data_IF_040084748557
#
_entry.id   IF_040084748557
#
_cell.length_a   1.000
_cell.length_b   1.000
_cell.length_c   1.000
_cell.angle_alpha   90.00
_cell.angle_beta   90.00
_cell.angle_gamma   90.00
#
_symmetry.space_group_name_H-M   'P 1'
#
loop_
_entity.id
_entity.type
_entity.pdbx_description
1 polymer ?
#
# COMPACT_ATOMS: atom_id res chain seq x y z
N UNK A 1 -31.77 22.63 -55.44
CA UNK A 1 -31.77 21.58 -55.10
C UNK A 1 -30.91 21.36 -54.03
N UNK A 2 -31.31 21.18 -52.63
CA UNK A 2 -30.57 20.69 -51.41
C UNK A 2 -29.24 20.65 -50.61
N UNK A 3 -29.07 21.54 -49.83
CA UNK A 3 -28.14 21.50 -49.27
C UNK A 3 -28.40 20.09 -47.89
N UNK A 4 -27.65 18.78 -48.12
CA UNK A 4 -27.78 18.33 -47.68
C UNK A 4 -26.82 18.15 -46.56
N UNK A 5 -27.82 18.79 -44.96
CA UNK A 5 -26.99 18.88 -44.08
C UNK A 5 -26.65 17.32 -43.58
N UNK A 6 -25.77 16.87 -42.39
CA UNK A 6 -24.96 15.43 -42.49
C UNK A 6 -26.19 15.85 -41.21
N UNK A 7 -26.81 14.92 -41.39
CA UNK A 7 -27.88 13.88 -40.63
C UNK A 7 -27.08 13.26 -39.19
N UNK A 8 -27.25 14.31 -38.04
CA UNK A 8 -26.65 14.07 -36.58
C UNK A 8 -27.55 13.00 -36.40
N UNK A 9 -26.95 11.48 -35.73
CA UNK A 9 -27.37 10.76 -35.07
C UNK A 9 -27.65 10.99 -33.49
N UNK A 10 -28.30 12.06 -32.69
CA UNK A 10 -27.91 12.07 -31.39
C UNK A 10 -28.53 11.04 -30.48
N UNK A 11 -27.80 10.02 -30.05
CA UNK A 11 -27.95 8.73 -29.16
C UNK A 11 -28.59 9.14 -27.95
N UNK A 12 -29.54 8.32 -27.10
CA UNK A 12 -30.51 8.86 -25.95
C UNK A 12 -30.31 7.77 -24.99
N UNK A 13 -29.93 7.56 -24.15
CA UNK A 13 -29.71 6.35 -23.11
C UNK A 13 -30.63 7.01 -21.71
N UNK A 14 -31.73 6.36 -21.22
CA UNK A 14 -32.12 7.08 -20.08
C UNK A 14 -31.78 5.71 -19.05
N UNK A 15 -31.46 6.58 -18.09
CA UNK A 15 -31.26 5.79 -16.95
C UNK A 15 -31.96 6.43 -15.58
N UNK A 16 -33.05 5.20 -15.10
CA UNK A 16 -33.69 5.72 -14.06
C UNK A 16 -32.62 5.63 -12.89
N UNK A 17 -32.91 6.76 -11.79
CA UNK A 17 -31.64 6.33 -10.50
C UNK A 17 -32.82 5.31 -9.19
N UNK A 18 -31.98 5.17 -8.15
CA UNK A 18 -32.71 4.76 -7.33
C UNK A 18 -33.96 5.81 -6.62
N UNK A 19 -34.12 7.36 -6.83
CA UNK A 19 -35.57 7.83 -6.64
C UNK A 19 -36.56 8.22 -7.39
N UNK A 20 -36.48 7.25 -8.66
CA UNK A 20 -37.12 7.57 -9.60
C UNK A 20 -37.15 8.64 -10.84
N UNK A 21 -35.86 9.56 -10.83
CA UNK A 21 -35.59 10.41 -11.95
C UNK A 21 -35.22 9.72 -13.07
N UNK A 22 -35.72 10.14 -14.15
CA UNK A 22 -35.38 9.87 -15.38
C UNK A 22 -33.57 10.58 -15.80
N UNK A 23 -32.75 10.10 -15.88
CA UNK A 23 -31.15 10.82 -16.21
C UNK A 23 -31.00 10.49 -17.97
N UNK A 24 -31.52 11.63 -18.57
CA UNK A 24 -31.53 11.29 -19.98
C UNK A 24 -29.94 12.14 -20.31
N UNK A 25 -29.21 10.77 -20.97
CA UNK A 25 -27.82 10.85 -21.00
C UNK A 25 -27.82 11.38 -22.90
N UNK A 26 -27.58 12.24 -23.08
CA UNK A 26 -27.68 12.56 -24.91
C UNK A 26 -26.09 12.74 -25.22
N UNK A 27 -25.93 12.17 -26.37
CA UNK A 27 -24.06 11.94 -27.18
C UNK A 27 -24.68 12.04 -28.49
N UNK A 28 -23.27 12.22 -29.14
CA UNK A 28 -23.60 12.35 -30.52
C UNK A 28 -22.28 11.05 -31.11
N UNK A 29 -22.25 10.43 -32.44
CA UNK A 29 -21.35 9.51 -32.90
C UNK A 29 -20.28 10.81 -33.46
N UNK A 30 -18.84 9.90 -33.08
CA UNK A 30 -17.80 10.66 -33.56
C UNK A 30 -17.62 9.75 -34.74
N UNK A 31 -16.24 10.37 -34.83
CA UNK A 31 -16.00 9.79 -36.29
C UNK A 31 -14.88 9.28 -36.12
N UNK A 32 -14.54 8.30 -37.10
CA UNK A 32 -13.72 6.94 -37.33
C UNK A 32 -12.13 6.91 -36.15
N UNK A 33 -12.05 7.86 -36.09
CA UNK A 33 -10.64 8.04 -34.77
C UNK A 33 -11.29 8.10 -33.51
N UNK A 34 -12.29 7.48 -33.56
CA UNK A 34 -13.35 7.82 -32.24
C UNK A 34 -13.82 6.34 -31.85
N UNK A 35 -13.68 5.51 -32.44
CA UNK A 35 -13.71 3.87 -32.47
C UNK A 35 -13.10 3.31 -31.55
N UNK A 36 -12.05 3.52 -31.50
CA UNK A 36 -11.30 3.05 -30.38
C UNK A 36 -11.24 3.37 -28.60
N UNK A 37 -12.03 5.08 -29.10
CA UNK A 37 -11.41 5.43 -28.10
C UNK A 37 -13.12 5.56 -27.02
N UNK A 38 -13.93 5.02 -27.84
CA UNK A 38 -15.52 3.89 -26.98
C UNK A 38 -14.92 2.60 -26.84
N UNK A 39 -14.30 2.37 -27.70
CA UNK A 39 -13.96 0.38 -27.05
C UNK A 39 -12.73 0.36 -26.00
N UNK A 40 -12.13 1.74 -25.93
CA UNK A 40 -11.28 1.87 -24.99
C UNK A 40 -12.46 1.87 -23.39
N UNK A 41 -13.45 2.62 -23.77
CA UNK A 41 -13.92 3.04 -22.35
C UNK A 41 -15.33 2.10 -21.97
N UNK A 42 -15.62 1.12 -23.36
CA UNK A 42 -16.05 -0.16 -22.78
C UNK A 42 -15.34 -1.27 -21.81
N UNK A 43 -13.76 -1.15 -22.53
CA UNK A 43 -13.16 -2.11 -21.62
C UNK A 43 -12.54 -1.89 -20.36
N UNK A 44 -12.66 -0.29 -20.34
CA UNK A 44 -12.70 0.26 -18.98
C UNK A 44 -13.54 -0.14 -18.06
N UNK A 45 -14.76 0.82 -18.33
CA UNK A 45 -16.21 0.66 -17.96
C UNK A 45 -16.14 -1.45 -17.15
N UNK A 46 -16.54 -2.49 -18.57
CA UNK A 46 -16.35 -3.66 -18.00
C UNK A 46 -15.60 -3.87 -16.88
N UNK A 47 -13.98 -3.73 -16.51
CA UNK A 47 -12.73 -3.37 -15.54
C UNK A 47 -13.06 -3.26 -14.01
N UNK A 48 -13.18 -1.72 -14.19
CA UNK A 48 -14.46 -1.09 -13.10
C UNK A 48 -15.24 -1.45 -12.08
N UNK A 49 -16.53 -2.30 -13.67
CA UNK A 49 -17.66 -3.09 -12.97
C UNK A 49 -17.42 -3.72 -12.28
N UNK A 50 -15.75 -4.88 -13.07
CA UNK A 50 -16.03 -6.39 -12.75
C UNK A 50 -16.87 -7.00 -13.83
N UNK A 51 -17.44 -6.21 -14.51
CA UNK A 51 -18.90 -7.22 -15.88
C UNK A 51 -17.50 -8.34 -16.72
N UNK A 52 -18.23 -9.78 -16.39
CA UNK A 52 -17.87 -10.40 -17.01
C UNK A 52 -18.08 -10.59 -17.99
N UNK A 53 -16.98 -11.13 -19.20
CA UNK A 53 -17.11 -11.48 -20.37
C UNK A 53 -18.54 -12.03 -21.03
N UNK A 54 -18.95 -12.98 -20.01
CA UNK A 54 -20.35 -13.50 -20.31
C UNK A 54 -21.38 -12.74 -19.95
N UNK A 55 -21.40 -11.95 -18.98
CA UNK A 55 -22.31 -11.02 -18.34
C UNK A 55 -22.46 -9.47 -19.33
N UNK A 56 -21.14 -9.39 -19.92
CA UNK A 56 -21.52 -8.23 -20.68
C UNK A 56 -21.87 -8.58 -22.53
N UNK A 57 -21.89 -9.85 -22.69
CA UNK A 57 -21.95 -10.78 -24.00
C UNK A 57 -23.66 -10.51 -23.89
N UNK A 58 -24.16 -11.22 -22.79
CA UNK A 58 -25.67 -11.44 -22.62
C UNK A 58 -26.72 -9.91 -22.72
N UNK A 59 -25.72 -8.81 -22.00
CA UNK A 59 -26.21 -7.61 -22.09
C UNK A 59 -26.10 -6.77 -23.55
N UNK A 60 -25.06 -7.07 -23.98
CA UNK A 60 -25.25 -6.68 -26.12
C UNK A 60 -26.31 -7.44 -26.74
N UNK A 61 -26.48 -8.52 -26.67
CA UNK A 61 -27.96 -9.25 -26.96
C UNK A 61 -28.98 -9.02 -26.46
N UNK A 62 -29.27 -7.90 -25.70
CA UNK A 62 -30.77 -7.06 -25.40
C UNK A 62 -30.80 -5.98 -26.40
N UNK A 63 -29.43 -5.41 -26.13
CA UNK A 63 -29.19 -4.15 -26.28
C UNK A 63 -28.69 -3.66 -27.73
N UNK A 64 -29.60 -3.71 -28.85
CA UNK A 64 -28.85 -3.76 -30.29
C UNK A 64 -27.85 -2.61 -30.53
N UNK A 65 -27.91 -0.94 -29.36
CA UNK A 65 -26.85 -0.43 -29.76
C UNK A 65 -25.53 -0.66 -29.05
N UNK A 66 -25.45 -1.13 -28.45
CA UNK A 66 -24.34 -1.95 -27.45
C UNK A 66 -22.95 -2.73 -28.84
N UNK A 67 -22.45 -1.95 -28.48
CA UNK A 67 -20.71 -3.13 -29.44
C UNK A 67 -20.50 -4.29 -28.92
N UNK A 68 -20.69 -5.35 -29.81
CA UNK A 68 -20.93 -6.76 -29.98
C UNK A 68 -19.45 -7.11 -28.84
N UNK A 69 -19.75 -8.12 -28.58
CA UNK A 69 -18.61 -8.78 -27.52
C UNK A 69 -17.05 -8.83 -28.43
N UNK A 70 -17.22 -9.30 -29.34
CA UNK A 70 -15.63 -9.86 -29.76
C UNK A 70 -14.75 -8.61 -29.90
N UNK A 71 -15.24 -7.41 -30.70
CA UNK A 71 -14.98 -6.38 -30.75
C UNK A 71 -13.96 -5.74 -29.25
N UNK A 72 -15.09 -6.03 -28.25
CA UNK A 72 -14.37 -5.46 -27.35
C UNK A 72 -13.24 -6.16 -26.56
N UNK A 73 -13.31 -7.53 -27.10
CA UNK A 73 -12.27 -8.68 -26.59
C UNK A 73 -10.98 -8.63 -27.61
N UNK A 74 -11.23 -8.36 -28.42
CA UNK A 74 -10.32 -7.98 -29.85
C UNK A 74 -9.50 -6.47 -29.41
N UNK A 75 -10.16 -5.68 -28.44
CA UNK A 75 -9.44 -4.31 -28.19
C UNK A 75 -8.98 -4.93 -26.76
N UNK A 76 -9.38 -5.84 -26.04
CA UNK A 76 -8.89 -6.07 -24.74
C UNK A 76 -7.36 -6.58 -25.20
N UNK A 77 -7.29 -7.26 -26.17
CA UNK A 77 -6.09 -7.99 -26.76
C UNK A 77 -5.18 -7.47 -27.21
N UNK A 78 -5.79 -5.88 -27.90
CA UNK A 78 -4.61 -5.02 -28.60
C UNK A 78 -3.76 -3.94 -27.11
N UNK A 79 -5.16 -3.71 -26.16
CA UNK A 79 -4.46 -3.34 -24.81
C UNK A 79 -3.25 -4.07 -23.71
N UNK A 80 -3.68 -5.30 -24.09
CA UNK A 80 -2.75 -6.03 -23.61
C UNK A 80 -1.32 -5.82 -23.93
N UNK A 81 -1.37 -6.29 -25.63
CA UNK A 81 -0.38 -6.18 -26.05
C UNK A 81 0.38 -4.65 -26.47
N UNK A 82 -0.22 -3.96 -26.22
CA UNK A 82 0.09 -2.28 -25.76
C UNK A 82 1.03 -2.56 -24.30
N UNK A 83 0.19 -2.56 -23.32
CA UNK A 83 0.56 -3.17 -21.85
C UNK A 83 2.14 -3.79 -22.02
N UNK A 84 1.92 -4.73 -22.58
CA UNK A 84 3.23 -5.89 -22.65
C UNK A 84 4.40 -5.20 -23.12
N UNK A 85 4.57 -3.89 -23.91
CA UNK A 85 5.31 -3.37 -24.58
C UNK A 85 6.02 -2.43 -24.06
N UNK A 86 4.90 -1.78 -23.42
CA UNK A 86 5.38 -0.60 -22.74
C UNK A 86 5.74 -0.83 -20.96
N UNK A 87 5.29 -1.58 -20.66
CA UNK A 87 5.53 -1.84 -19.13
C UNK A 87 5.30 -3.81 -18.94
N UNK A 88 6.23 -4.03 -19.49
CA UNK A 88 6.88 -5.54 -19.73
C UNK A 88 6.97 -6.02 -18.02
N UNK A 89 5.69 -7.26 -18.44
CA UNK A 89 6.13 -8.12 -17.08
C UNK A 89 6.95 -9.19 -16.96
N UNK A 90 7.84 -9.40 -16.40
CA UNK A 90 9.11 -10.12 -16.05
C UNK A 90 8.61 -11.24 -15.47
N UNK A 91 8.83 -12.37 -15.19
CA UNK A 91 9.12 -13.32 -14.09
C UNK A 91 10.50 -13.73 -13.65
N UNK A 92 10.08 -14.56 -12.57
CA UNK A 92 11.45 -14.81 -12.40
C UNK A 92 11.31 -16.05 -11.12
N UNK A 93 12.29 -16.95 -11.21
CA UNK A 93 12.47 -18.34 -9.93
C UNK A 93 13.07 -17.74 -9.05
N UNK A 94 12.47 -18.27 -7.88
CA UNK A 94 13.60 -18.16 -6.37
C UNK A 94 14.35 -19.56 -6.60
N UNK A 95 15.49 -19.26 -5.99
CA UNK A 95 16.49 -20.79 -5.57
C UNK A 95 15.70 -21.18 -4.27
N UNK A 96 14.43 -21.68 -4.36
CA UNK A 96 14.14 -22.83 -3.37
C UNK A 96 14.84 -23.94 -3.03
N UNK A 97 15.89 -23.34 -1.43
CA UNK A 97 16.31 -24.93 -0.95
C UNK A 97 15.18 -25.96 -0.89
N UNK A 98 15.32 -27.27 -1.22
CA UNK A 98 13.89 -28.26 -0.86
C UNK A 98 13.42 -28.02 0.29
N UNK A 99 12.47 -27.33 0.63
CA UNK A 99 11.53 -27.42 1.48
C UNK A 99 11.59 -29.24 1.68
N UNK A 100 11.38 -30.15 2.78
CA UNK A 100 10.57 -30.89 3.04
C UNK A 100 9.50 -31.33 2.79
N UNK A 101 9.25 -31.52 1.80
CA UNK A 101 7.64 -31.92 1.26
C UNK A 101 6.81 -33.04 1.96
N UNK A 102 5.50 -32.65 2.91
CA UNK A 102 4.54 -33.69 3.45
C UNK A 102 4.04 -33.84 1.85
N UNK A 103 3.88 -35.09 1.95
CA UNK A 103 3.23 -36.07 0.24
C UNK A 103 1.62 -35.63 0.31
N UNK A 104 1.44 -34.73 -0.42
CA UNK A 104 -0.02 -34.76 -1.20
C UNK A 104 0.03 -33.97 -2.51
N UNK A 105 0.35 -35.02 -3.73
CA UNK A 105 0.67 -34.37 -4.90
C UNK A 105 -0.47 -33.42 -5.55
N UNK A 106 -0.20 -32.27 -6.05
CA UNK A 106 -0.86 -31.64 -6.82
C UNK A 106 0.27 -31.08 -8.25
N UNK A 107 -0.50 -31.16 -9.43
CA UNK A 107 0.81 -31.38 -10.15
C UNK A 107 1.96 -29.75 -10.38
N UNK A 108 3.55 -30.60 -10.33
CA UNK A 108 4.15 -28.96 -10.66
C UNK A 108 4.35 -28.97 -12.03
N UNK A 109 3.69 -27.82 -12.59
CA UNK A 109 3.79 -26.68 -13.20
C UNK A 109 5.04 -25.83 -12.59
N UNK A 110 5.93 -26.13 -14.04
CA UNK A 110 6.96 -25.05 -13.55
C UNK A 110 6.40 -23.78 -13.43
N UNK A 111 6.10 -23.32 -12.00
CA UNK A 111 6.01 -22.06 -12.06
C UNK A 111 6.83 -21.19 -11.23
N UNK A 112 6.86 -20.20 -12.44
CA UNK A 112 7.84 -19.23 -11.85
C UNK A 112 7.48 -18.60 -10.51
N UNK A 113 8.40 -18.50 -9.65
CA UNK A 113 8.24 -17.85 -8.09
C UNK A 113 6.88 -16.45 -8.24
N UNK A 114 7.74 -15.61 -8.89
CA UNK A 114 7.21 -14.22 -9.11
C UNK A 114 7.35 -13.80 -10.50
N UNK A 115 6.72 -12.26 -10.45
CA UNK A 115 7.02 -11.51 -11.42
C UNK A 115 7.40 -9.89 -11.23
N UNK A 116 7.96 -9.23 -11.94
CA UNK A 116 8.16 -7.74 -11.55
C UNK A 116 8.20 -7.00 -13.31
N UNK A 117 8.29 -5.86 -12.51
CA UNK A 117 8.04 -4.82 -13.98
C UNK A 117 9.24 -3.37 -13.64
N UNK A 118 9.77 -2.76 -14.56
CA UNK A 118 10.78 -1.99 -14.23
C UNK A 118 10.11 -0.57 -13.69
N UNK A 119 10.81 0.10 -12.97
CA UNK A 119 10.21 1.32 -12.52
C UNK A 119 10.35 2.31 -13.83
N UNK A 120 11.43 2.51 -14.29
CA UNK A 120 11.71 3.52 -15.66
C UNK A 120 10.70 2.83 -16.18
N UNK A 121 9.89 2.25 -16.52
CA UNK A 121 8.82 1.51 -17.47
C UNK A 121 7.63 2.41 -17.23
N UNK A 122 7.18 2.04 -15.65
CA UNK A 122 6.25 3.16 -14.49
C UNK A 122 6.35 4.34 -15.04
N UNK A 123 7.71 5.02 -14.91
CA UNK A 123 8.21 5.95 -15.13
C UNK A 123 7.88 6.94 -16.65
N UNK A 124 8.13 6.62 -17.42
CA UNK A 124 8.32 6.78 -18.68
C UNK A 124 6.67 6.81 -19.19
N UNK A 125 5.42 6.14 -18.75
CA UNK A 125 4.48 6.06 -18.76
C UNK A 125 3.60 7.52 -18.00
N UNK A 126 4.24 7.71 -16.78
CA UNK A 126 3.27 8.42 -16.02
C UNK A 126 3.80 9.49 -15.69
N UNK A 127 5.30 9.79 -15.96
CA UNK A 127 5.61 11.05 -15.69
C UNK A 127 5.26 12.00 -17.32
N UNK A 128 3.95 11.78 -17.86
CA UNK A 128 4.08 12.76 -18.99
C UNK A 128 2.36 12.92 -18.35
N UNK A 129 1.92 12.28 -17.62
CA UNK A 129 0.32 12.44 -16.69
C UNK A 129 0.55 13.64 -15.76
N UNK A 130 1.22 13.31 -14.98
CA UNK A 130 2.28 14.38 -13.79
C UNK A 130 2.14 15.23 -14.71
N UNK A 131 3.00 15.81 -15.57
CA UNK A 131 3.08 17.17 -16.02
C UNK A 131 2.15 17.51 -16.58
N UNK A 132 1.20 16.76 -17.12
CA UNK A 132 -0.20 17.67 -17.72
C UNK A 132 -1.35 17.59 -16.88
N UNK A 133 -1.57 17.21 -15.27
CA UNK A 133 -2.38 17.17 -14.50
C UNK A 133 -2.62 18.99 -14.10
N UNK A 134 -3.30 18.86 -13.68
CA UNK A 134 -4.43 20.09 -13.48
C UNK A 134 -4.72 20.51 -11.64
N UNK A 135 -3.63 21.00 -11.19
CA UNK A 135 -2.71 21.64 -11.17
C UNK A 135 -1.28 20.38 -11.90
N UNK A 136 -0.34 20.49 -12.52
CA UNK A 136 0.80 20.01 -12.76
C UNK A 136 1.52 19.62 -11.15
N UNK A 137 1.65 18.40 -11.13
CA UNK A 137 2.12 17.41 -9.91
C UNK A 137 3.51 17.28 -10.03
N UNK A 138 4.26 17.37 -11.15
CA UNK A 138 5.55 18.01 -11.51
C UNK A 138 6.06 18.76 -12.81
N UNK A 139 6.85 19.96 -12.51
CA UNK A 139 7.22 20.49 -13.13
C UNK A 139 8.55 20.92 -13.78
N UNK A 140 9.07 21.04 -14.86
CA UNK A 140 10.71 20.89 -14.91
C UNK A 140 11.54 21.45 -14.17
N UNK A 141 12.78 20.91 -13.41
CA UNK A 141 13.37 21.25 -12.34
C UNK A 141 13.20 20.35 -10.88
N UNK A 142 12.11 20.27 -11.17
CA UNK A 142 11.39 19.61 -9.54
C UNK A 142 12.46 17.84 -9.23
N UNK A 143 12.73 17.02 -8.27
CA UNK A 143 13.04 15.75 -8.03
C UNK A 143 11.86 15.38 -7.65
N UNK A 144 11.63 13.93 -8.79
CA UNK A 144 10.81 12.80 -8.57
C UNK A 144 11.08 12.17 -7.35
N UNK A 145 10.29 11.78 -6.16
CA UNK A 145 11.02 11.29 -4.78
C UNK A 145 9.84 9.87 -4.93
N UNK A 146 10.65 9.00 -5.25
CA UNK A 146 9.81 7.34 -5.72
C UNK A 146 10.00 6.92 -3.61
N UNK A 147 9.10 6.54 -3.73
CA UNK A 147 8.85 5.61 -1.96
C UNK A 147 8.35 4.08 -2.62
N UNK A 148 9.40 3.65 -2.38
CA UNK A 148 9.35 1.65 -2.22
C UNK A 148 8.46 1.58 -0.92
N UNK A 149 7.92 0.47 -0.95
CA UNK A 149 7.01 -0.28 0.49
C UNK A 149 7.10 -1.41 0.34
N UNK A 150 6.98 -2.16 1.13
CA UNK A 150 6.83 -3.55 0.39
C UNK A 150 6.18 -4.21 1.94
N UNK A 151 5.27 -5.13 1.94
CA UNK A 151 4.80 -5.90 3.12
C UNK A 151 4.12 -7.10 2.68
N UNK A 152 4.23 -8.60 3.65
CA UNK A 152 4.07 -10.04 3.30
C UNK A 152 2.34 -9.84 3.69
N UNK A 153 1.37 -10.72 2.74
CA UNK A 153 0.17 -11.10 3.22
C UNK A 153 -0.10 -12.71 2.57
N UNK A 154 -0.66 -12.97 3.71
CA UNK A 154 -0.99 -14.61 3.56
C UNK A 154 -2.26 -15.01 2.99
N UNK A 155 -2.19 -15.18 1.21
CA UNK A 155 -3.42 -15.31 0.63
C UNK A 155 -4.06 -16.73 0.90
N UNK A 156 -5.07 -16.99 1.41
CA UNK A 156 -5.37 -18.06 1.70
C UNK A 156 -4.78 -19.00 2.85
N UNK A 157 -4.64 -20.12 3.11
CA UNK A 157 -4.53 -21.33 3.73
C UNK A 157 -3.04 -22.28 3.34
N UNK A 158 -2.45 -21.74 2.18
CA UNK A 158 -1.64 -22.23 1.78
C UNK A 158 -0.19 -21.60 1.44
N UNK A 159 -0.13 -20.18 0.82
CA UNK A 159 0.97 -19.39 0.32
C UNK A 159 0.88 -18.35 0.89
N UNK A 160 2.20 -17.76 1.49
CA UNK A 160 2.43 -16.28 1.39
C UNK A 160 2.85 -15.48 0.27
N UNK A 161 2.35 -14.13 0.07
CA UNK A 161 2.87 -13.72 -1.32
C UNK A 161 3.55 -12.54 -0.26
N UNK A 162 4.22 -11.35 -1.01
CA UNK A 162 5.09 -10.92 -0.60
C UNK A 162 5.22 -9.52 -1.84
N UNK A 163 4.82 -8.26 -1.79
CA UNK A 163 4.57 -7.58 -2.79
C UNK A 163 5.28 -6.37 -2.78
N UNK A 164 6.12 -5.87 -3.47
CA UNK A 164 6.78 -4.75 -3.52
C UNK A 164 6.34 -3.46 -4.56
N UNK A 165 5.83 -1.96 -3.97
CA UNK A 165 5.52 -1.29 -4.66
C UNK A 165 6.26 -0.03 -4.64
N UNK A 166 6.47 1.06 -5.57
CA UNK A 166 6.65 2.25 -5.71
C UNK A 166 5.19 2.94 -6.03
N UNK A 167 5.43 4.77 -5.03
CA UNK A 167 4.71 5.69 -5.23
C UNK A 167 5.40 6.78 -5.24
N UNK A 168 5.40 8.20 -5.87
CA UNK A 168 5.33 9.37 -6.02
C UNK A 168 5.06 10.26 -5.15
N UNK A 169 6.04 10.68 -4.04
CA UNK A 169 5.62 10.94 -3.22
C UNK A 169 5.44 12.72 -3.18
N UNK A 170 5.61 13.19 -4.51
CA UNK A 170 5.29 14.17 -5.20
C UNK A 170 3.58 14.64 -4.92
N UNK A 171 2.45 13.25 -5.14
CA UNK A 171 1.09 13.37 -5.12
C UNK A 171 0.70 13.63 -3.89
N UNK A 172 1.26 13.97 -2.96
CA UNK A 172 1.11 14.01 -1.42
C UNK A 172 -0.21 13.38 -1.11
N UNK A 173 -1.35 13.70 -0.78
CA UNK A 173 -2.30 12.76 0.24
C UNK A 173 -2.87 11.42 -0.55
N UNK A 174 -2.52 11.84 -2.18
CA UNK A 174 -3.06 11.01 -3.13
C UNK A 174 -2.05 9.65 -3.11
N UNK A 175 -0.93 9.67 -2.39
CA UNK A 175 -0.02 8.26 -2.36
C UNK A 175 -0.89 7.25 -1.54
N UNK A 176 -1.56 7.94 -0.70
CA UNK A 176 -2.34 6.55 0.12
C UNK A 176 -3.55 5.71 -0.34
N UNK A 177 -3.81 5.90 -1.88
CA UNK A 177 -4.77 5.98 -2.49
C UNK A 177 -4.02 4.38 -3.16
N UNK A 178 -5.02 3.16 -3.40
CA UNK A 178 -4.41 1.80 -3.56
C UNK A 178 -4.11 2.46 -5.34
N UNK A 179 -4.99 3.37 -6.08
CA UNK A 179 -4.57 3.17 -7.52
C UNK A 179 -3.11 4.05 -7.96
N UNK A 180 -2.57 4.90 -6.50
CA UNK A 180 -1.09 5.36 -6.49
C UNK A 180 -0.01 4.87 -5.85
N UNK A 181 -0.36 3.08 -5.88
CA UNK A 181 0.51 2.67 -5.33
C UNK A 181 0.95 1.51 -6.50
N UNK A 182 2.09 1.78 -7.31
CA UNK A 182 2.32 1.15 -8.44
C UNK A 182 3.15 -0.75 -8.01
N UNK A 183 2.47 -1.53 -8.03
CA UNK A 183 3.10 -2.77 -7.80
C UNK A 183 4.39 -3.02 -8.50
N UNK A 184 5.40 -3.41 -8.01
CA UNK A 184 7.02 -3.48 -8.84
C UNK A 184 7.33 -4.88 -8.75
N UNK A 185 7.10 -5.83 -8.12
CA UNK A 185 7.12 -7.18 -7.69
C UNK A 185 6.20 -7.53 -7.10
N UNK A 186 5.82 -9.01 -7.07
CA UNK A 186 5.02 -9.93 -6.60
C UNK A 186 5.83 -11.27 -6.65
N UNK A 187 5.42 -11.87 -5.54
CA UNK A 187 6.35 -13.60 -5.09
C UNK A 187 5.83 -14.43 -4.50
N UNK A 188 5.39 -15.57 -4.89
CA UNK A 188 5.17 -16.63 -3.77
C UNK A 188 6.26 -17.31 -2.98
N UNK A 189 6.24 -16.09 -1.50
CA UNK A 189 7.04 -16.35 -0.51
C UNK A 189 7.14 -15.88 0.36
N UNK A 190 8.07 -15.72 1.62
CA UNK A 190 7.95 -14.68 2.95
C UNK A 190 9.20 -14.05 2.67
N UNK A 191 8.93 -13.09 3.75
CA UNK A 191 9.62 -12.00 4.22
C UNK A 191 10.70 -12.96 4.97
N UNK A 192 11.80 -13.16 3.80
CA UNK A 192 13.10 -13.63 4.49
C UNK A 192 14.07 -12.94 3.71
N UNK A 193 15.20 -12.54 4.61
CA UNK A 193 16.15 -11.85 3.77
C UNK A 193 16.71 -12.13 2.48
N UNK A 194 17.31 -13.79 2.09
CA UNK A 194 17.85 -14.14 1.41
C UNK A 194 16.34 -14.55 0.23
N UNK A 195 15.33 -14.50 0.20
CA UNK A 195 14.31 -14.22 -0.79
C UNK A 195 14.34 -12.70 -1.20
N UNK A 196 14.22 -11.85 -0.42
CA UNK A 196 14.27 -10.22 -0.19
C UNK A 196 15.69 -10.33 -1.58
N UNK A 197 16.77 -10.98 -0.69
CA UNK A 197 17.85 -10.45 -1.46
C UNK A 197 18.24 -10.72 -3.11
N UNK A 198 17.31 -11.63 -3.76
CA UNK A 198 17.09 -11.85 -4.92
C UNK A 198 16.11 -10.90 -5.36
N UNK A 199 15.40 -10.10 -4.73
CA UNK A 199 14.06 -9.09 -5.53
C UNK A 199 15.36 -7.71 -5.32
N UNK A 200 16.06 -7.75 -4.58
CA UNK A 200 17.49 -6.92 -4.42
C UNK A 200 17.82 -6.79 -5.35
N UNK A 201 18.51 -7.48 -5.95
CA UNK A 201 19.21 -7.79 -7.35
C UNK A 201 18.52 -7.30 -8.85
N UNK A 202 17.95 -8.20 -8.34
CA UNK A 202 16.11 -7.65 -9.89
C UNK A 202 16.66 -5.97 -9.94
N UNK A 203 16.50 -5.30 -9.09
CA UNK A 203 16.37 -4.01 -8.81
C UNK A 203 17.16 -3.00 -8.88
N UNK A 204 18.36 -3.99 -8.68
CA UNK A 204 19.70 -2.96 -8.11
C UNK A 204 20.21 -2.01 -9.02
N UNK A 205 20.85 -2.43 -10.23
CA UNK A 205 21.12 -1.11 -11.55
C UNK A 205 20.59 -0.45 -11.28
N UNK A 206 19.03 -0.68 -11.78
CA UNK A 206 17.77 -0.43 -12.35
C UNK A 206 17.43 1.48 -10.63
N UNK A 207 18.10 0.89 -9.59
CA UNK A 207 17.70 2.07 -8.38
C UNK A 207 18.69 2.96 -8.30
N UNK A 208 20.31 2.59 -8.66
CA UNK A 208 21.37 3.00 -8.40
C UNK A 208 21.55 3.67 -9.90
N UNK A 209 21.24 3.56 -11.07
CA UNK A 209 21.07 4.43 -11.89
C UNK A 209 20.05 5.69 -11.85
N UNK A 210 19.00 5.42 -11.63
CA UNK A 210 17.65 6.51 -10.81
C UNK A 210 18.89 7.49 -9.72
N UNK A 211 19.21 6.94 -8.86
CA UNK A 211 19.69 7.88 -7.83
C UNK A 211 20.93 8.43 -8.53
N UNK A 212 21.79 8.31 -9.29
CA UNK A 212 22.91 8.59 -9.46
C UNK A 212 22.86 9.65 -10.75
N UNK A 213 21.80 9.03 -11.61
CA UNK A 213 21.97 9.88 -13.15
C UNK A 213 20.60 10.50 -13.32
N UNK A 214 19.43 10.37 -12.39
CA UNK A 214 18.11 10.53 -12.43
C UNK A 214 17.42 10.06 -13.64
N UNK A 215 16.12 10.82 -14.05
CA UNK A 215 15.43 9.58 -14.94
C UNK A 215 15.27 10.84 -15.83
N UNK A 216 15.78 10.87 -17.89
CA UNK A 216 15.66 11.18 -18.61
C UNK A 216 14.50 11.00 -19.08
N UNK A 217 13.64 12.39 -19.19
CA UNK A 217 12.21 12.30 -20.16
C UNK A 217 12.47 11.66 -21.41
N UNK A 218 11.05 11.57 -22.33
CA UNK A 218 11.07 11.68 -24.07
C UNK A 218 11.96 12.95 -24.57
N UNK A 219 12.09 14.11 -23.80
CA UNK A 219 12.20 15.31 -24.42
C UNK A 219 13.56 15.80 -23.95
N UNK A 220 14.28 14.44 -23.70
CA UNK A 220 15.94 14.55 -22.63
C UNK A 220 15.98 15.53 -21.58
N UNK A 221 15.05 16.11 -20.81
CA UNK A 221 14.86 16.44 -19.80
C UNK A 221 15.56 15.62 -18.84
N UNK A 222 16.40 16.01 -18.02
CA UNK A 222 16.92 14.97 -16.29
C UNK A 222 16.24 15.81 -15.62
N UNK A 223 15.55 14.34 -14.94
CA UNK A 223 15.01 14.59 -13.82
C UNK A 223 15.75 14.12 -12.35
N UNK A 224 16.06 15.05 -11.44
CA UNK A 224 16.72 14.32 -10.46
C UNK A 224 15.61 13.25 -9.75
N UNK A 225 16.51 11.72 -9.05
CA UNK A 225 15.55 11.50 -8.12
C UNK A 225 15.84 10.80 -7.15
N UNK A 226 15.09 10.72 -6.43
CA UNK A 226 15.16 10.92 -4.93
C UNK A 226 14.79 9.51 -4.02
N UNK A 227 15.01 8.88 -3.61
CA UNK A 227 14.69 7.24 -3.71
C UNK A 227 14.09 7.31 -1.43
N UNK A 228 13.12 6.57 -1.24
CA UNK A 228 12.68 6.35 -0.05
C UNK A 228 12.41 4.85 0.32
N UNK A 229 12.20 4.43 1.10
CA UNK A 229 11.84 3.03 1.46
C UNK A 229 10.58 3.19 3.17
N UNK A 230 9.73 2.23 2.67
CA UNK A 230 8.81 2.40 3.60
C UNK A 230 8.25 1.26 4.01
N UNK A 231 8.04 0.48 5.54
CA UNK A 231 7.84 -0.92 5.60
C UNK A 231 6.94 -0.99 7.20
N UNK A 232 6.62 -1.88 7.86
CA UNK A 232 6.34 -2.06 8.95
C UNK A 232 7.68 -2.37 9.59
N UNK A 233 7.75 -2.62 10.97
CA UNK A 233 9.32 -2.55 11.65
C UNK A 233 10.13 -3.70 11.28
N UNK A 234 9.30 -4.71 10.80
CA UNK A 234 10.15 -6.18 10.86
C UNK A 234 10.11 -5.78 9.86
N UNK A 235 9.67 -5.80 8.29
CA UNK A 235 10.47 -5.42 7.27
C UNK A 235 11.53 -4.55 6.78
N UNK A 236 11.45 -3.22 8.03
CA UNK A 236 12.12 -2.55 8.00
C UNK A 236 13.63 -3.39 8.59
N UNK A 237 13.66 -3.81 9.65
CA UNK A 237 14.47 -4.80 10.21
C UNK A 237 15.46 -5.75 8.85
N UNK A 238 14.27 -6.58 8.44
CA UNK A 238 15.01 -7.16 7.05
C UNK A 238 16.11 -6.52 5.60
N UNK A 239 14.73 -5.60 5.81
CA UNK A 239 15.65 -4.87 4.01
C UNK A 239 16.99 -3.66 4.43
N UNK A 240 17.38 -3.63 5.73
CA UNK A 240 18.52 -3.09 6.34
C UNK A 240 19.04 -3.61 6.84
N UNK A 241 19.28 -5.17 6.93
CA UNK A 241 20.10 -5.99 7.26
C UNK A 241 20.30 -5.81 8.76
N UNK A 242 19.36 -5.72 9.78
CA UNK A 242 19.35 -5.77 11.04
C UNK A 242 19.14 -7.06 11.73
N UNK A 243 19.55 -7.39 13.08
CA UNK A 243 19.40 -8.40 13.44
C UNK A 243 18.11 -8.91 13.74
N UNK A 244 17.35 -7.97 14.71
CA UNK A 244 15.79 -8.64 15.79
C UNK A 244 15.43 -7.49 16.14
N UNK A 245 14.34 -7.11 16.33
CA UNK A 245 13.48 -5.94 17.24
C UNK A 245 13.76 -6.24 18.81
N UNK A 246 14.16 -7.25 18.81
CA UNK A 246 14.40 -7.76 20.28
C UNK A 246 15.69 -7.59 20.77
N UNK A 247 17.30 -7.32 20.01
CA UNK A 247 18.15 -7.02 19.98
C UNK A 247 18.38 -6.01 20.85
N UNK A 248 19.73 -5.94 21.83
CA UNK A 248 20.31 -4.97 22.53
C UNK A 248 20.13 -3.53 22.26
N UNK A 249 20.89 -3.48 20.94
CA UNK A 249 20.64 -2.60 19.81
C UNK A 249 19.52 -2.34 19.30
N UNK A 250 18.49 -1.84 19.50
CA UNK A 250 16.88 -2.16 18.90
C UNK A 250 16.51 -0.96 17.85
N UNK A 251 17.36 0.38 18.18
CA UNK A 251 16.84 1.68 16.97
C UNK A 251 17.26 1.19 15.50
N UNK A 252 16.51 1.68 14.77
CA UNK A 252 16.53 1.78 13.18
C UNK A 252 18.13 2.19 12.71
N UNK A 253 18.06 3.92 13.85
CA UNK A 253 18.84 4.96 13.07
C UNK A 253 20.06 4.66 14.10
N UNK A 254 20.33 4.52 15.08
CA UNK A 254 21.31 4.84 16.25
C UNK A 254 21.69 3.84 17.06
N UNK A 255 23.02 3.92 17.56
CA UNK A 255 23.52 2.60 18.32
C UNK A 255 22.75 2.90 20.13
N UNK A 256 21.61 3.20 20.09
CA UNK A 256 20.89 3.35 21.30
C UNK A 256 20.82 2.14 21.82
N UNK A 257 20.76 1.38 23.17
CA UNK A 257 21.06 0.16 23.80
C UNK A 257 19.64 0.51 25.03
N UNK A 258 19.13 -0.90 24.85
CA UNK A 258 18.50 -0.85 26.08
C UNK A 258 17.74 -0.77 27.46
N UNK A 259 19.05 -0.60 27.85
CA UNK A 259 19.77 -0.36 29.37
C UNK A 259 19.43 1.14 29.50
N UNK A 260 19.84 2.12 28.06
CA UNK A 260 19.85 3.70 28.33
C UNK A 260 18.59 4.31 27.26
N UNK A 261 17.94 3.37 26.85
CA UNK A 261 16.75 3.89 26.19
C UNK A 261 15.56 4.78 26.94
N UNK A 262 15.62 4.77 28.27
CA UNK A 262 14.64 5.63 29.08
C UNK A 262 15.12 6.64 29.44
N UNK A 263 16.20 7.25 29.08
CA UNK A 263 16.66 8.42 29.65
C UNK A 263 16.91 9.23 28.36
N UNK A 264 15.93 10.21 28.44
CA UNK A 264 15.35 11.13 27.38
C UNK A 264 16.75 12.36 27.44
N UNK A 265 17.21 12.71 28.53
CA UNK A 265 18.54 13.39 28.11
C UNK A 265 19.32 13.19 26.92
N UNK A 266 19.75 11.96 27.18
CA UNK A 266 20.67 11.59 25.94
C UNK A 266 20.47 11.73 24.77
N UNK A 267 21.36 12.44 23.79
CA UNK A 267 21.50 12.46 22.25
C UNK A 267 22.06 11.31 21.55
N UNK A 268 21.32 10.77 20.82
CA UNK A 268 21.62 9.69 19.79
C UNK A 268 21.84 10.41 18.34
N UNK A 269 22.82 10.11 17.86
CA UNK A 269 23.28 10.51 16.69
C UNK A 269 22.65 9.49 15.66
N UNK A 270 21.92 10.26 14.38
CA UNK A 270 21.25 9.70 13.62
C UNK A 270 22.49 8.51 12.82
N UNK A 271 23.62 7.89 13.37
CA UNK A 271 24.53 7.54 12.26
C UNK A 271 24.27 6.11 11.68
N UNK A 272 23.09 5.41 11.81
CA UNK A 272 22.48 4.18 11.76
C UNK A 272 22.97 3.13 12.94
N UNK A 273 22.70 2.05 12.64
CA UNK A 273 23.04 0.71 14.37
C UNK A 273 23.90 0.21 13.50
N UNK A 274 24.96 0.22 13.81
CA UNK A 274 26.35 -0.54 13.44
C UNK A 274 26.39 -2.14 14.05
N UNK A 275 26.00 -1.58 15.84
CA UNK A 275 26.14 -2.33 16.56
C UNK A 275 24.56 -3.38 16.65
N UNK A 276 24.34 -3.53 15.77
CA UNK A 276 22.75 -4.43 15.30
C UNK A 276 22.49 -4.58 13.78
N UNK A 277 23.62 -4.11 12.97
CA UNK A 277 23.93 -4.74 11.51
C UNK A 277 24.59 -5.93 11.66
N UNK A 278 24.04 -6.90 11.01
CA UNK A 278 24.36 -8.73 10.51
C UNK A 278 24.69 -8.40 9.71
N UNK A 279 23.74 -7.93 7.96
CA UNK A 279 23.82 -8.28 6.54
C UNK A 279 24.13 -6.85 6.09
N UNK A 280 24.47 -6.66 4.74
CA UNK A 280 24.42 -5.50 3.92
C UNK A 280 23.02 -5.18 3.73
N UNK A 281 22.25 -3.58 3.74
CA UNK A 281 20.77 -3.40 3.54
C UNK A 281 20.83 -4.06 1.74
N UNK A 282 19.84 -4.26 1.99
CA UNK A 282 18.85 -5.05 0.42
C UNK A 282 18.67 -3.49 -0.96
N UNK A 283 18.38 -2.62 -0.31
CA UNK A 283 18.52 -1.33 -1.15
C UNK A 283 19.68 -0.04 -1.26
N UNK A 284 21.22 -0.31 -1.42
CA UNK A 284 21.76 0.76 -1.11
C UNK A 284 21.71 1.52 -1.38
N UNK A 285 21.45 1.76 -3.26
CA UNK A 285 20.70 3.08 -3.36
C UNK A 285 19.63 4.32 -2.84
N UNK A 286 19.57 3.27 -1.36
CA UNK A 286 18.73 4.46 -0.40
C UNK A 286 18.89 4.82 0.37
N UNK A 287 19.09 6.12 0.69
CA UNK A 287 19.96 6.73 1.51
C UNK A 287 19.70 6.27 3.44
N UNK A 288 20.30 6.35 4.65
CA UNK A 288 20.18 5.84 5.52
C UNK A 288 18.74 6.64 6.34
N UNK A 289 19.28 7.84 6.25
CA UNK A 289 17.64 8.95 6.84
C UNK A 289 16.37 8.54 5.91
N UNK A 290 16.43 8.23 4.54
CA UNK A 290 15.29 7.87 4.03
C UNK A 290 14.59 6.75 3.93
N UNK A 291 15.05 5.69 5.14
CA UNK A 291 14.26 4.58 5.17
C UNK A 291 13.28 4.79 6.74
N UNK A 292 12.20 4.65 6.48
CA UNK A 292 10.96 5.09 7.15
C UNK A 292 10.17 4.25 7.51
N UNK A 293 10.05 3.96 8.99
CA UNK A 293 8.94 3.04 9.49
C UNK A 293 7.58 3.82 9.04
N UNK A 294 6.49 2.41 8.99
CA UNK A 294 4.96 2.52 8.92
C UNK A 294 4.60 3.50 10.26
N UNK A 295 4.21 4.74 9.88
CA UNK A 295 3.52 5.39 10.83
C UNK A 295 2.66 4.98 11.59
N UNK A 296 1.75 4.11 10.92
CA UNK A 296 0.27 3.44 11.22
C UNK A 296 0.40 2.52 12.03
N UNK A 297 1.21 1.43 11.46
CA UNK A 297 2.34 0.30 12.35
C UNK A 297 2.19 1.00 13.94
N UNK A 298 3.39 1.80 13.76
CA UNK A 298 4.16 2.72 14.57
C UNK A 298 2.89 3.11 15.87
N UNK A 299 1.65 4.03 15.25
CA UNK A 299 0.76 3.91 16.27
C UNK A 299 -0.07 2.72 16.93
N UNK A 300 0.06 1.52 16.06
CA UNK A 300 -0.89 0.63 16.62
C UNK A 300 -0.37 0.20 17.78
N UNK A 301 1.20 -0.32 17.76
CA UNK A 301 2.32 -0.69 18.51
C UNK A 301 2.12 0.23 19.95
N UNK A 302 2.67 1.57 19.49
CA UNK A 302 2.82 2.42 20.80
C UNK A 302 1.27 2.68 21.73
N UNK A 303 0.00 2.89 20.87
CA UNK A 303 -1.06 2.53 21.61
C UNK A 303 -1.15 1.21 22.50
N UNK A 304 -0.87 0.75 21.71
CA UNK A 304 -1.09 -1.24 22.54
C UNK A 304 -0.38 -1.05 23.68
N UNK A 305 0.89 -0.93 23.51
CA UNK A 305 1.91 -0.62 24.63
C UNK A 305 1.13 0.21 25.90
N UNK A 306 0.64 1.36 25.68
CA UNK A 306 0.47 2.19 26.26
C UNK A 306 -0.75 2.03 27.33
N UNK A 307 -1.70 1.46 26.29
CA UNK A 307 -2.73 0.62 26.85
C UNK A 307 -2.29 -0.49 27.91
N UNK A 308 -1.88 -0.99 27.16
CA UNK A 308 -1.49 -2.36 28.32
C UNK A 308 -1.05 -1.78 29.67
N UNK A 309 0.16 -0.77 29.50
CA UNK A 309 0.77 -0.14 30.78
C UNK A 309 -0.69 0.07 31.78
N UNK A 310 -1.32 0.82 30.99
CA UNK A 310 -2.50 1.47 32.05
C UNK A 310 -3.24 0.72 32.89
N UNK A 311 -3.74 -0.35 31.80
CA UNK A 311 -4.87 -1.13 32.62
C UNK A 311 -4.04 -2.33 33.37
N UNK A 312 -2.99 -2.57 33.25
CA UNK A 312 -2.11 -3.66 33.85
C UNK A 312 -2.11 -2.63 35.50
N UNK A 313 -2.11 -1.24 35.37
CA UNK A 313 -1.84 -1.24 37.09
C UNK A 313 -3.12 -0.62 37.57
N UNK A 314 -4.74 -0.44 36.56
CA UNK A 314 -6.06 -0.71 36.85
C UNK A 314 -6.16 -1.94 37.65
N UNK A 315 -5.94 -3.09 36.93
CA UNK A 315 -6.37 -4.31 37.20
C UNK A 315 -5.97 -4.82 38.37
N UNK A 316 -4.47 -4.01 38.52
CA UNK A 316 -3.90 -4.72 40.45
C UNK A 316 -4.51 -3.98 41.51
N UNK A 317 -5.67 -3.10 40.89
CA UNK A 317 -6.09 -1.84 42.52
C UNK A 317 -7.55 -3.14 42.82
N UNK A 318 -7.37 -2.87 43.94
CA UNK A 318 -8.82 -3.98 44.89
C UNK A 318 -9.89 -3.41 44.25
N UNK A 319 -10.72 -2.27 43.86
CA UNK A 319 -11.70 -1.87 43.52
C UNK A 319 -11.92 -1.88 41.91
N UNK A 320 -11.12 -2.62 41.63
CA UNK A 320 -10.98 -2.43 39.86
C UNK A 320 -12.19 -3.14 39.26
N UNK A 321 -12.92 -4.45 39.34
CA UNK A 321 -13.93 -4.96 39.19
C UNK A 321 -15.41 -4.81 39.54
N UNK A 322 -15.31 -3.72 40.79
CA UNK A 322 -16.53 -2.91 41.07
C UNK A 322 -16.90 -1.95 40.88
N UNK A 323 -15.19 -0.87 41.17
CA UNK A 323 -15.47 0.60 40.59
C UNK A 323 -14.83 1.13 39.27
N UNK A 324 -13.52 0.59 39.13
CA UNK A 324 -12.79 1.14 37.61
C UNK A 324 -13.16 0.66 36.71
N UNK A 325 -13.96 -0.15 36.24
CA UNK A 325 -13.87 -1.32 35.16
C UNK A 325 -15.55 -0.92 34.46
N UNK A 326 -16.53 -0.68 35.18
CA UNK A 326 -17.60 0.16 34.81
C UNK A 326 -17.41 1.59 34.22
N UNK A 327 -16.35 2.26 34.80
CA UNK A 327 -15.98 3.55 34.44
C UNK A 327 -15.61 3.80 33.48
N UNK A 328 -14.12 2.76 32.83
CA UNK A 328 -13.41 2.73 31.67
C UNK A 328 -14.50 2.25 30.47
N UNK A 329 -15.38 1.07 30.94
CA UNK A 329 -16.33 0.79 29.37
C UNK A 329 -17.25 1.86 29.42
N UNK A 330 -17.86 2.47 30.33
CA UNK A 330 -18.48 3.79 30.29
C UNK A 330 -17.82 4.34 29.41
N UNK A 331 -16.79 5.09 29.77
CA UNK A 331 -16.10 6.20 28.94
C UNK A 331 -15.64 5.52 27.42
N UNK A 332 -15.54 4.52 27.15
CA UNK A 332 -15.26 3.78 25.83
C UNK A 332 -16.98 3.87 25.37
N UNK A 333 -17.46 3.85 25.65
CA UNK A 333 -19.08 3.60 25.08
C UNK A 333 -19.28 4.74 24.96
N UNK A 334 -19.41 6.15 25.83
CA UNK A 334 -18.84 7.76 25.38
C UNK A 334 -18.29 8.16 24.12
N UNK A 335 -17.16 7.08 23.99
CA UNK A 335 -16.46 7.40 22.39
C UNK A 335 -16.94 7.03 21.45
N UNK A 336 -18.34 5.70 21.46
CA UNK A 336 -18.97 5.07 20.27
C UNK A 336 -18.03 3.66 20.10
N UNK A 337 -16.96 3.31 21.32
CA UNK A 337 -16.09 2.32 21.14
C UNK A 337 -16.74 0.97 21.58
N UNK A 338 -17.06 -0.26 20.97
CA UNK A 338 -17.29 -0.96 21.90
C UNK A 338 -15.85 -1.83 22.43
N UNK A 339 -16.00 -2.08 23.77
CA UNK A 339 -15.02 -2.40 24.62
C UNK A 339 -15.28 -2.64 26.18
N UNK A 340 -14.71 -3.56 26.02
CA UNK A 340 -15.27 -4.48 27.33
C UNK A 340 -14.15 -5.55 28.06
N UNK A 341 -14.04 -5.50 29.42
CA UNK A 341 -12.70 -6.26 30.31
C UNK A 341 -13.43 -7.47 30.36
N UNK A 342 -13.03 -8.84 30.19
CA UNK A 342 -13.76 -10.23 30.31
C UNK A 342 -12.25 -10.89 30.58
N UNK A 343 -12.97 -11.89 31.59
CA UNK A 343 -11.77 -12.79 32.19
C UNK A 343 -11.72 -13.96 31.17
N UNK A 344 -10.38 -14.62 30.72
CA UNK A 344 -10.07 -15.83 29.99
C UNK A 344 -10.12 -16.78 30.80
N UNK A 345 -9.94 -18.09 29.89
CA UNK A 345 -9.89 -19.15 30.37
C UNK A 345 -8.97 -19.22 31.98
N UNK A 346 -7.68 -18.70 31.87
CA UNK A 346 -7.19 -19.04 33.09
C UNK A 346 -7.06 -17.92 34.35
N UNK A 347 -8.85 -17.19 34.61
CA UNK A 347 -9.18 -17.02 35.12
C UNK A 347 -8.19 -15.24 35.10
N UNK A 348 -7.18 -14.72 33.89
CA UNK A 348 -6.93 -13.28 33.97
C UNK A 348 -7.59 -12.42 33.27
N UNK A 349 -7.71 -11.16 33.65
CA UNK A 349 -8.06 -10.43 32.92
C UNK A 349 -7.83 -9.56 31.69
N UNK A 350 -8.40 -9.56 30.78
CA UNK A 350 -8.35 -9.54 29.53
C UNK A 350 -9.27 -8.50 28.75
N UNK A 351 -8.76 -7.69 27.12
CA UNK A 351 -9.76 -6.60 26.99
C UNK A 351 -10.21 -6.75 25.57
N UNK A 352 -11.47 -6.24 25.41
CA UNK A 352 -11.43 -6.37 23.59
C UNK A 352 -9.85 -5.47 22.75
N UNK A 353 -9.57 -6.07 21.98
CA UNK A 353 -8.44 -5.66 21.04
C UNK A 353 -9.55 -4.29 19.99
N UNK A 354 -8.51 -3.26 20.11
CA UNK A 354 -9.22 -1.71 19.46
C UNK A 354 -8.27 -2.29 17.85
N UNK A 355 -9.38 -1.96 16.88
CA UNK A 355 -8.34 -1.31 15.38
C UNK A 355 -8.24 -0.10 15.30
N UNK A 356 -7.40 -0.04 14.04
CA UNK A 356 -7.10 1.73 13.69
C UNK A 356 -7.82 2.46 13.69
N UNK A 357 -8.62 2.64 13.78
CA UNK A 357 -10.26 3.71 13.67
C UNK A 357 -10.10 3.86 15.17
N UNK A 358 -10.67 2.91 15.89
CA UNK A 358 -11.01 3.04 17.45
C UNK A 358 -9.57 3.53 18.49
N UNK A 359 -8.66 3.06 18.29
CA UNK A 359 -7.24 3.64 18.40
C UNK A 359 -7.24 4.96 18.23
N UNK A 360 -7.17 5.40 17.19
CA UNK A 360 -7.31 7.11 16.87
C UNK A 360 -8.30 7.67 17.59
N UNK A 361 -9.60 7.64 17.86
CA UNK A 361 -10.81 7.85 18.66
C UNK A 361 -10.66 7.75 19.53
N UNK A 362 -9.41 6.99 20.49
CA UNK A 362 -9.20 6.63 21.98
C UNK A 362 -8.05 7.71 22.09
N UNK A 363 -6.87 7.69 21.39
CA UNK A 363 -5.87 8.57 21.72
C UNK A 363 -6.47 9.86 21.56
N UNK A 364 -7.06 10.23 21.07
CA UNK A 364 -7.89 11.83 21.11
C UNK A 364 -8.84 12.11 22.58
N UNK A 365 -9.28 11.01 22.91
CA UNK A 365 -10.35 11.33 23.76
C UNK A 365 -10.86 10.98 24.78
N UNK A 366 -10.09 9.89 24.97
CA UNK A 366 -9.81 8.76 26.49
C UNK A 366 -9.47 9.85 27.32
N UNK A 367 -10.12 10.18 28.44
CA UNK A 367 -9.89 10.75 29.77
C UNK A 367 -9.12 9.86 30.77
N UNK A 368 -7.65 9.92 30.43
CA UNK A 368 -6.77 8.97 31.01
C UNK A 368 -6.87 9.74 32.44
N UNK A 369 -6.95 10.93 32.46
CA UNK A 369 -6.37 11.91 33.92
C UNK A 369 -7.76 11.51 34.81
N UNK A 370 -8.94 11.28 34.17
CA UNK A 370 -9.55 10.22 35.39
C UNK A 370 -9.42 8.77 36.32
N UNK A 371 -8.43 8.58 35.95
CA UNK A 371 -7.79 6.98 36.22
C UNK A 371 -6.06 6.64 36.53
N UNK A 372 -5.21 8.17 36.34
CA UNK A 372 -3.87 8.24 37.10
C UNK A 372 -3.84 9.52 37.71
N UNK A 373 -3.43 9.24 38.91
CA UNK A 373 -3.31 10.29 39.99
C UNK A 373 -2.04 10.89 39.56
N UNK A 374 -1.88 12.59 40.01
CA UNK A 374 -0.34 12.64 40.07
C UNK A 374 0.03 14.00 39.43
N UNK A 375 1.57 14.83 39.61
CA UNK A 375 1.47 16.10 38.55
C UNK A 375 2.08 15.44 37.48
N UNK A 376 1.74 15.21 36.11
CA UNK A 376 2.87 14.54 35.14
C UNK A 376 2.26 15.44 33.66
N UNK A 377 3.42 15.72 32.98
CA UNK A 377 3.07 16.53 31.64
C UNK A 377 3.02 17.88 32.34
N UNK A 378 4.42 18.72 31.97
CA UNK A 378 4.09 20.15 31.78
C UNK A 378 3.52 19.84 29.83
N UNK A 379 2.67 21.04 29.54
CA UNK A 379 2.27 21.22 28.16
C UNK A 379 3.67 21.50 27.39
N UNK A 380 4.07 20.15 26.53
CA UNK A 380 4.83 20.18 25.50
C UNK A 380 4.50 21.53 24.38
N UNK A 381 4.99 22.48 24.83
CA UNK A 381 4.84 23.50 23.86
C UNK A 381 5.09 23.06 22.70
#
# INVERSE_FOLDING_TARGET
MENEQPIFHVHNIQLMNFNQEIINLKYQPFNKKVENSKLDAIVRACDESLLSRDSYSRLAAVEPQLIREHHVAERRIEITDIMNRAINIKTFSLDRQPCIQDETGFDQYETEDGAYRSIRSILTILLPIWKQSTPPVLIPGDTIKLKLGGDSHNVGRKQNHVMTTVCLLNEGKKVLQPNNQYCICLYAGYEKYEMLTNISHIFKDELSDLKNNGFFDSDGVCWPVELFFCGDWKFMYIIMGLNAPNANYFCLYCNCDIESRWDMDRIWENTGNSKCKKKPPLFPAIDQENYIPDELHLLLRISDVLMECLFNDLIKKKEFEKQIKPVIEAAFKELSIQFEFFKSVDNKWNWTSLMGPDKKKMLKNFPVSRFIFGARGEDIE
#
